data_IF_789560114653
#
_entry.id   IF_789560114653
#
_cell.length_a   1.000
_cell.length_b   1.000
_cell.length_c   1.000
_cell.angle_alpha   90.00
_cell.angle_beta   90.00
_cell.angle_gamma   90.00
#
_symmetry.space_group_name_H-M   'P 1'
#
loop_
_entity.id
_entity.type
_entity.pdbx_description
1 polymer ?
#
# COMPACT_ATOMS: atom_id res chain seq x y z
N UNK A 1 -43.45 39.56 21.34
CA UNK A 1 -42.90 38.09 21.69
C UNK A 1 -42.47 37.69 20.29
N UNK A 2 -41.13 37.44 20.63
CA UNK A 2 -40.10 37.08 19.73
C UNK A 2 -40.53 35.75 20.01
N UNK A 3 -39.91 35.36 18.46
CA UNK A 3 -40.07 33.81 18.14
C UNK A 3 -38.87 33.70 17.55
N UNK A 4 -38.20 32.46 19.01
CA UNK A 4 -36.76 32.15 18.91
C UNK A 4 -36.47 31.40 17.91
N UNK A 5 -36.11 31.71 16.45
CA UNK A 5 -35.21 30.85 15.94
C UNK A 5 -34.03 30.03 16.24
N UNK A 6 -34.38 28.58 16.57
CA UNK A 6 -33.22 27.89 17.42
C UNK A 6 -32.15 27.84 15.42
N UNK A 7 -31.28 28.21 15.96
CA UNK A 7 -30.08 27.92 15.09
C UNK A 7 -29.65 26.65 15.18
N UNK A 8 -29.73 26.04 14.29
CA UNK A 8 -29.26 24.47 14.58
C UNK A 8 -27.52 24.98 13.98
N UNK A 9 -26.65 25.22 15.02
CA UNK A 9 -25.36 24.58 14.90
C UNK A 9 -24.88 23.53 13.94
N UNK A 10 -24.39 23.72 12.80
CA UNK A 10 -23.63 22.37 12.06
C UNK A 10 -22.45 21.84 12.78
N UNK A 11 -22.20 21.32 13.77
CA UNK A 11 -20.82 20.76 14.16
C UNK A 11 -20.42 19.92 12.93
N UNK A 12 -19.64 20.46 12.52
CA UNK A 12 -18.54 19.83 11.13
C UNK A 12 -18.19 17.71 11.63
N UNK A 13 -18.96 16.63 10.89
CA UNK A 13 -18.80 15.70 11.27
C UNK A 13 -17.40 15.37 10.85
N UNK A 14 -16.69 14.72 12.18
CA UNK A 14 -15.30 14.13 12.00
C UNK A 14 -15.47 13.11 10.81
N UNK A 15 -14.81 13.47 9.56
CA UNK A 15 -14.39 12.55 7.92
C UNK A 15 -13.40 11.57 8.86
N UNK A 16 -14.08 10.35 9.61
CA UNK A 16 -13.42 9.32 9.75
C UNK A 16 -13.44 8.44 8.48
N UNK A 17 -11.71 8.74 7.99
CA UNK A 17 -11.51 8.03 6.97
C UNK A 17 -11.00 6.66 7.31
N UNK A 18 -12.06 5.42 7.03
CA UNK A 18 -11.62 4.16 7.03
C UNK A 18 -11.25 3.45 6.34
N UNK A 19 -10.04 2.87 6.88
CA UNK A 19 -9.45 2.08 6.15
C UNK A 19 -9.64 0.43 6.21
N UNK A 20 -11.11 0.41 5.91
CA UNK A 20 -11.81 -0.82 6.27
C UNK A 20 -11.22 -2.01 4.81
N UNK A 21 -10.09 -2.89 5.66
CA UNK A 21 -10.10 -3.84 5.09
C UNK A 21 -10.65 -4.85 5.95
N UNK A 22 -11.44 -6.21 5.05
CA UNK A 22 -12.21 -6.95 5.84
C UNK A 22 -11.56 -7.50 6.58
N UNK A 23 -11.61 -7.80 8.02
CA UNK A 23 -12.12 -9.04 9.20
C UNK A 23 -10.67 -7.88 10.34
N UNK A 24 -11.35 -8.11 11.55
CA UNK A 24 -10.26 -8.09 12.98
C UNK A 24 -10.00 -6.47 13.61
N UNK A 25 -10.86 -6.28 14.31
CA UNK A 25 -10.56 -5.48 15.44
C UNK A 25 -9.53 -3.79 15.07
N UNK A 26 -10.55 -2.35 14.54
CA UNK A 26 -10.35 -1.06 14.32
C UNK A 26 -9.67 -0.66 15.70
N UNK A 27 -9.65 -1.32 17.06
CA UNK A 27 -8.95 -1.07 18.20
C UNK A 27 -7.58 -1.50 17.99
N UNK A 28 -7.25 -2.33 17.17
CA UNK A 28 -5.89 -3.04 17.63
C UNK A 28 -5.05 -2.09 17.16
N UNK A 29 -5.60 -1.33 15.84
CA UNK A 29 -4.24 -0.39 14.74
C UNK A 29 -4.62 1.12 14.82
N UNK A 30 -4.17 1.52 15.03
CA UNK A 30 -4.21 3.26 14.94
C UNK A 30 -4.28 3.89 13.93
N UNK A 31 -4.87 4.41 12.79
CA UNK A 31 -4.91 5.09 12.40
C UNK A 31 -3.87 6.50 12.52
N UNK A 32 -2.35 5.81 11.75
CA UNK A 32 -1.24 6.41 11.72
C UNK A 32 -1.15 7.54 10.60
N UNK A 33 -2.08 7.25 9.63
CA UNK A 33 -1.86 8.34 7.72
C UNK A 33 -1.85 9.46 8.55
N UNK A 34 -2.92 10.32 9.18
CA UNK A 34 -3.06 11.98 9.61
C UNK A 34 -1.98 12.19 9.97
N UNK A 35 -1.89 11.68 11.49
CA UNK A 35 -0.37 12.14 12.26
C UNK A 35 0.90 12.06 11.53
N UNK A 36 0.94 11.24 10.84
CA UNK A 36 2.49 10.92 10.09
C UNK A 36 2.25 12.05 8.81
N UNK A 37 1.23 12.53 8.27
CA UNK A 37 1.07 13.04 7.12
C UNK A 37 1.54 14.55 7.62
N UNK A 38 0.96 14.91 9.17
CA UNK A 38 1.09 16.31 9.37
C UNK A 38 2.59 16.52 10.07
N UNK A 39 3.41 15.39 10.40
CA UNK A 39 4.36 15.56 10.66
C UNK A 39 5.36 16.10 9.43
N UNK A 40 5.58 15.43 8.95
CA UNK A 40 6.07 15.31 7.02
C UNK A 40 5.70 16.38 6.30
N UNK A 41 4.53 16.84 6.68
CA UNK A 41 4.40 18.27 5.75
C UNK A 41 5.24 19.34 7.03
N UNK A 42 5.21 19.46 8.08
CA UNK A 42 6.14 20.83 9.43
C UNK A 42 7.43 20.11 8.63
N UNK A 43 7.72 18.85 8.79
CA UNK A 43 9.14 18.59 8.26
C UNK A 43 9.57 19.10 6.74
N UNK A 44 9.04 19.91 6.08
CA UNK A 44 9.10 20.57 4.23
C UNK A 44 9.78 19.52 3.64
N UNK A 45 9.80 18.51 3.72
CA UNK A 45 10.80 17.42 3.15
C UNK A 45 10.21 16.78 2.30
N UNK A 46 10.98 16.44 0.78
CA UNK A 46 10.78 15.35 0.42
C UNK A 46 9.50 13.98 1.28
N UNK A 47 8.68 13.66 1.11
CA UNK A 47 8.23 12.09 1.47
C UNK A 47 7.22 11.66 0.60
N UNK A 48 7.04 10.05 1.13
CA UNK A 48 6.34 8.80 0.34
C UNK A 48 5.46 8.27 1.85
N UNK A 49 4.35 8.39 1.68
CA UNK A 49 3.71 7.49 2.62
C UNK A 49 3.24 6.91 1.77
N UNK A 50 3.05 5.05 1.46
CA UNK A 50 2.78 3.89 0.97
C UNK A 50 1.50 2.96 1.80
N UNK A 51 0.59 2.61 1.50
CA UNK A 51 -0.59 1.74 1.94
C UNK A 51 -1.25 1.32 0.70
N UNK A 52 -2.33 0.40 1.44
CA UNK A 52 -3.34 -0.65 0.95
C UNK A 52 -4.61 0.22 0.02
N UNK A 53 -5.07 -0.04 -1.25
CA UNK A 53 -5.27 0.47 -2.16
C UNK A 53 -6.38 1.38 -1.36
N UNK A 54 -6.99 0.58 -0.23
CA UNK A 54 -8.71 1.29 0.16
C UNK A 54 -7.76 2.14 1.01
N UNK A 55 -6.58 2.71 1.25
CA UNK A 55 -6.34 3.96 2.49
C UNK A 55 -6.82 5.22 1.82
N UNK A 56 -7.26 6.19 2.48
CA UNK A 56 -7.22 7.43 2.22
C UNK A 56 -6.01 8.61 2.36
N UNK A 57 -5.12 8.07 1.12
CA UNK A 57 -3.99 8.70 0.96
C UNK A 57 -4.34 9.50 -0.23
N UNK A 58 -3.49 11.06 -0.35
CA UNK A 58 -4.05 12.19 -0.97
C UNK A 58 -3.42 11.85 -2.54
N UNK A 59 -4.59 11.76 -3.59
CA UNK A 59 -3.42 12.04 -4.47
C UNK A 59 -2.82 10.72 -5.24
N UNK A 60 -2.93 9.73 -4.27
CA UNK A 60 -1.40 8.96 -4.82
C UNK A 60 -1.76 7.89 -6.37
N UNK A 61 -0.44 7.72 -6.42
CA UNK A 61 0.02 6.59 -7.21
C UNK A 61 -0.33 4.96 -7.13
N UNK A 62 -0.43 4.24 -8.14
CA UNK A 62 -0.69 3.04 -7.82
C UNK A 62 0.40 1.88 -8.48
N UNK A 63 1.17 1.66 -7.91
CA UNK A 63 2.39 0.39 -8.35
C UNK A 63 1.71 -0.86 -8.41
N UNK A 64 2.02 -2.07 -9.23
CA UNK A 64 1.80 -3.43 -9.39
C UNK A 64 2.66 -4.02 -9.76
N UNK A 65 2.79 -5.75 -9.09
CA UNK A 65 4.13 -6.28 -9.05
C UNK A 65 4.39 -6.90 -11.12
N UNK A 66 3.34 -7.05 -11.69
CA UNK A 66 3.56 -6.70 -12.85
C UNK A 66 4.04 -5.91 -13.76
N UNK A 67 3.99 -4.89 -13.37
CA UNK A 67 4.42 -3.75 -13.89
C UNK A 67 5.82 -3.53 -13.76
N UNK A 68 6.86 -4.54 -12.74
CA UNK A 68 8.03 -5.09 -13.13
C UNK A 68 8.17 -6.03 -13.43
N UNK A 69 7.69 -6.97 -13.94
CA UNK A 69 7.82 -8.70 -14.29
C UNK A 69 7.38 -9.70 -13.53
N UNK A 70 7.08 -8.71 -12.31
CA UNK A 70 7.30 -9.83 -10.95
C UNK A 70 6.36 -10.70 -10.82
N UNK A 71 6.33 -11.99 -9.87
CA UNK A 71 5.57 -13.02 -9.07
C UNK A 71 4.82 -12.71 -8.29
N UNK A 72 4.22 -11.43 -8.12
CA UNK A 72 2.82 -11.08 -7.14
C UNK A 72 2.29 -10.19 -7.64
N UNK A 73 0.75 -10.20 -6.88
CA UNK A 73 0.29 -9.21 -7.91
C UNK A 73 -0.58 -8.86 -6.58
N UNK A 74 0.41 -7.94 -6.12
CA UNK A 74 0.36 -6.54 -5.06
C UNK A 74 0.11 -5.23 -5.33
N UNK A 75 -1.02 -4.79 -5.28
CA UNK A 75 -0.95 -3.38 -5.69
C UNK A 75 -0.96 -2.50 -4.22
N UNK A 76 -0.10 -1.47 -4.32
CA UNK A 76 0.54 -0.72 -3.46
C UNK A 76 -0.12 0.90 -3.90
N UNK A 77 -0.38 1.41 -2.97
CA UNK A 77 -0.83 2.96 -3.15
C UNK A 77 -0.04 4.20 -2.79
N UNK A 78 1.17 4.76 -3.55
CA UNK A 78 2.10 5.73 -2.93
C UNK A 78 1.62 7.54 -3.01
N UNK A 79 1.32 8.36 -1.65
CA UNK A 79 1.39 9.45 -1.57
C UNK A 79 2.84 10.19 -1.19
N UNK A 80 2.93 11.24 -1.91
CA UNK A 80 3.85 11.95 -2.28
C UNK A 80 3.91 13.18 -1.80
N UNK A 81 4.09 14.50 -1.89
CA UNK A 81 4.56 15.84 -1.85
C UNK A 81 5.51 15.93 -3.18
N UNK A 82 5.84 15.02 -3.72
CA UNK A 82 6.61 15.80 -4.93
C UNK A 82 5.73 14.54 -6.13
N UNK A 83 5.74 15.04 -6.90
CA UNK A 83 5.13 14.15 -8.21
C UNK A 83 5.47 13.04 -8.32
N UNK A 84 4.90 12.03 -8.76
CA UNK A 84 5.38 10.85 -8.97
C UNK A 84 4.96 10.25 -10.15
N UNK A 85 5.60 9.57 -11.13
CA UNK A 85 4.90 9.18 -12.40
C UNK A 85 4.46 7.72 -11.91
N UNK A 86 3.35 7.70 -12.32
CA UNK A 86 2.46 5.75 -12.68
C UNK A 86 3.21 4.90 -13.35
N UNK A 87 3.56 4.00 -13.43
CA UNK A 87 4.29 3.11 -14.83
C UNK A 87 2.57 2.59 -15.02
N UNK A 88 2.56 2.32 -16.44
CA UNK A 88 1.32 1.72 -17.07
C UNK A 88 1.03 0.43 -16.93
N UNK A 89 -0.27 0.58 -16.17
CA UNK A 89 -0.43 -0.85 -15.32
C UNK A 89 -0.71 -2.07 -17.12
N UNK A 90 -0.42 -3.43 -16.69
CA UNK A 90 -0.63 -4.36 -17.51
C UNK A 90 -1.57 -5.76 -17.27
N UNK A 91 -2.37 -6.18 -17.73
CA UNK A 91 -3.15 -7.03 -17.44
C UNK A 91 -2.47 -8.10 -16.93
N UNK A 92 -3.10 -8.89 -15.74
CA UNK A 92 -2.26 -10.33 -15.18
C UNK A 92 -2.69 -11.25 -16.31
N UNK A 93 -0.94 -12.12 -16.20
CA UNK A 93 -0.79 -13.30 -16.67
C UNK A 93 -1.45 -14.58 -16.23
N UNK A 94 -2.10 -14.58 -15.35
CA UNK A 94 -2.85 -15.82 -15.00
C UNK A 94 -3.14 -15.27 -13.05
N UNK A 95 -3.39 -16.51 -13.01
CA UNK A 95 -3.95 -16.60 -11.51
C UNK A 95 -2.87 -16.62 -10.42
N UNK A 96 -3.22 -16.35 -9.45
CA UNK A 96 -2.36 -17.15 -8.19
C UNK A 96 -2.14 -18.68 -7.88
N UNK A 97 -1.00 -19.17 -7.65
CA UNK A 97 -0.90 -20.32 -7.27
C UNK A 97 -1.20 -20.90 -5.86
N UNK A 98 -1.43 -21.66 -5.46
CA UNK A 98 -1.76 -22.14 -4.40
C UNK A 98 -3.02 -23.07 -4.13
N UNK A 99 -2.87 -23.56 -3.19
CA UNK A 99 -4.11 -24.70 -2.36
C UNK A 99 -6.17 -24.15 -2.24
N UNK A 100 -6.87 -24.62 -2.93
CA UNK A 100 -8.10 -24.11 -2.94
C UNK A 100 -9.01 -25.08 -3.22
N UNK A 101 -9.91 -25.04 -1.97
CA UNK A 101 -11.18 -26.17 -1.87
C UNK A 101 -10.18 -27.54 -1.81
N UNK A 102 -9.15 -27.95 -1.72
CA UNK A 102 -8.45 -29.15 -1.45
C UNK A 102 -7.75 -29.49 -2.78
N UNK A 103 -7.15 -28.53 -3.40
CA UNK A 103 -6.75 -28.86 -4.80
C UNK A 103 -5.50 -28.06 -5.44
N UNK A 104 -4.35 -28.17 -5.72
CA UNK A 104 -3.66 -27.53 -5.61
C UNK A 104 -3.71 -26.80 -7.50
N UNK A 105 -3.41 -25.75 -7.66
CA UNK A 105 -3.60 -24.89 -8.49
C UNK A 105 -2.29 -23.87 -8.91
N UNK A 106 -2.19 -24.11 -9.97
CA UNK A 106 -0.79 -23.43 -10.76
C UNK A 106 -0.68 -22.02 -11.08
N UNK A 107 0.44 -21.20 -11.20
CA UNK A 107 0.01 -19.71 -11.94
C UNK A 107 1.11 -19.24 -11.63
N UNK A 108 1.16 -18.04 -12.68
CA UNK A 108 2.53 -17.41 -12.64
C UNK A 108 3.06 -16.51 -11.05
N UNK A 109 1.90 -16.36 -9.97
CA UNK A 109 2.05 -15.55 -8.88
C UNK A 109 1.98 -15.80 -7.58
N UNK A 110 2.65 -15.82 -6.81
CA UNK A 110 2.24 -15.99 -5.52
C UNK A 110 1.49 -15.17 -4.63
N UNK A 111 0.71 -15.47 -3.55
CA UNK A 111 -0.15 -15.00 -2.52
C UNK A 111 0.38 -14.75 -1.19
N UNK A 112 1.11 -13.36 -1.35
CA UNK A 112 2.13 -13.33 -0.47
C UNK A 112 1.81 -12.82 0.85
N UNK A 113 0.62 -12.89 1.41
CA UNK A 113 0.08 -12.87 2.98
C UNK A 113 -0.66 -13.76 3.68
N UNK A 114 -0.95 -13.43 5.21
CA UNK A 114 -1.27 -14.13 5.96
C UNK A 114 -0.36 -15.28 6.37
N UNK A 115 -0.89 -16.07 7.48
CA UNK A 115 0.07 -17.36 7.92
C UNK A 115 -0.74 -19.10 7.19
N UNK A 116 -1.61 -19.10 6.61
CA UNK A 116 -2.54 -20.24 6.10
C UNK A 116 -1.73 -20.82 5.06
N UNK A 117 -1.64 -22.32 5.57
CA UNK A 117 -0.43 -23.32 4.39
C UNK A 117 -1.20 -22.90 2.94
N UNK A 118 -0.56 -23.60 1.78
CA UNK A 118 -0.57 -23.51 0.91
C UNK A 118 -0.40 -22.29 -0.51
N UNK A 119 -0.11 -21.14 0.41
CA UNK A 119 0.32 -19.57 -0.37
C UNK A 119 1.97 -19.69 -1.05
N UNK A 120 2.60 -21.05 -0.96
CA UNK A 120 3.86 -20.81 -1.28
C UNK A 120 4.73 -20.98 0.07
N UNK A 121 5.98 -21.38 -0.31
CA UNK A 121 7.06 -20.91 0.43
C UNK A 121 7.87 -19.91 0.73
N UNK A 122 8.39 -19.45 1.83
CA UNK A 122 9.40 -18.26 1.73
C UNK A 122 10.31 -17.93 1.25
N UNK A 123 11.06 -19.20 0.11
CA UNK A 123 11.60 -18.94 -1.05
C UNK A 123 11.40 -19.00 -2.24
N UNK A 124 9.94 -19.16 -2.06
CA UNK A 124 8.44 -18.56 -3.62
C UNK A 124 8.34 -17.38 -3.42
N UNK A 125 8.24 -17.02 -1.81
CA UNK A 125 7.85 -15.79 -1.53
C UNK A 125 8.90 -14.50 -2.15
N UNK A 126 10.14 -14.90 -1.47
CA UNK A 126 11.34 -14.32 -1.39
C UNK A 126 11.78 -13.88 -2.98
N UNK A 127 11.67 -14.70 -4.02
CA UNK A 127 11.54 -14.64 -5.33
C UNK A 127 10.26 -14.07 -6.01
N UNK A 128 9.36 -14.12 -5.49
CA UNK A 128 8.25 -13.74 -6.15
C UNK A 128 8.20 -12.24 -5.62
N UNK A 129 8.36 -11.59 -4.29
CA UNK A 129 8.92 -10.01 -4.31
C UNK A 129 9.74 -9.57 -4.62
N UNK A 130 11.02 -10.24 -4.64
CA UNK A 130 12.70 -9.73 -5.13
C UNK A 130 13.20 -9.29 -3.70
N UNK A 131 13.34 -10.46 -2.55
CA UNK A 131 13.29 -9.86 -1.42
C UNK A 131 14.19 -11.13 -0.92
N UNK A 132 15.76 -10.64 -0.34
CA UNK A 132 16.63 -11.42 0.30
C UNK A 132 17.42 -11.38 0.99
N UNK A 133 16.63 -10.16 1.74
CA UNK A 133 17.34 -9.48 3.16
C UNK A 133 17.11 -10.45 3.99
N UNK A 134 15.36 -11.37 4.07
CA UNK A 134 15.13 -11.85 5.46
C UNK A 134 14.28 -13.19 4.90
N UNK A 135 14.27 -14.24 5.92
CA UNK A 135 13.54 -15.20 6.02
C UNK A 135 12.45 -15.74 6.57
N UNK A 136 12.29 -14.24 7.48
CA UNK A 136 10.72 -14.15 8.02
C UNK A 136 9.76 -13.92 7.22
N UNK A 137 8.87 -14.72 7.13
CA UNK A 137 7.67 -15.10 6.49
C UNK A 137 6.86 -13.85 6.40
N UNK A 138 6.31 -13.67 7.62
CA UNK A 138 5.61 -12.07 8.13
C UNK A 138 6.24 -10.97 7.54
N UNK A 139 7.83 -10.69 7.61
CA UNK A 139 8.02 -9.30 7.26
C UNK A 139 8.59 -9.07 5.74
N UNK A 140 8.47 -10.25 5.51
CA UNK A 140 8.14 -10.82 3.60
C UNK A 140 6.86 -10.15 3.25
N UNK A 141 5.62 -10.48 4.01
CA UNK A 141 4.48 -10.38 3.74
C UNK A 141 3.86 -8.53 3.69
N UNK A 142 4.35 -8.07 4.85
CA UNK A 142 4.51 -6.66 5.25
C UNK A 142 5.72 -5.58 4.11
N UNK A 143 6.91 -6.35 3.98
CA UNK A 143 7.79 -5.50 3.30
C UNK A 143 6.76 -4.90 1.41
N UNK A 144 7.34 -4.68 0.73
CA UNK A 144 7.40 -3.08 -0.01
C UNK A 144 8.31 -4.24 -1.35
N UNK A 145 7.82 -4.11 -2.38
CA UNK A 145 8.75 -5.44 -3.12
C UNK A 145 10.06 -3.92 -4.00
N UNK A 146 11.51 -4.52 -3.63
CA UNK A 146 12.36 -3.41 -3.91
C UNK A 146 12.17 -2.83 -5.32
N UNK A 147 11.77 -3.25 -6.79
CA UNK A 147 11.78 -2.65 -7.83
C UNK A 147 10.57 -1.56 -7.47
N UNK A 148 9.57 -1.85 -6.33
CA UNK A 148 8.71 -0.39 -6.59
C UNK A 148 9.40 1.23 -5.51
N UNK A 149 10.18 0.28 -4.47
CA UNK A 149 10.73 1.39 -3.43
C UNK A 149 12.15 2.22 -4.65
N UNK A 150 12.91 1.19 -5.45
CA UNK A 150 13.69 1.73 -6.35
C UNK A 150 12.93 2.60 -7.64
N UNK A 151 12.02 2.66 -7.97
CA UNK A 151 11.35 3.03 -9.09
C UNK A 151 10.59 4.64 -8.71
N UNK A 152 10.46 4.41 -7.48
CA UNK A 152 9.85 5.74 -6.60
C UNK A 152 11.14 6.73 -6.04
N UNK A 153 12.43 5.75 -5.68
CA UNK A 153 13.68 6.26 -5.29
C UNK A 153 14.33 7.40 -6.22
N UNK A 154 14.10 6.39 -7.16
CA UNK A 154 14.87 7.40 -8.58
C UNK A 154 14.39 8.33 -9.25
N UNK A 155 13.06 8.95 -8.82
CA UNK A 155 11.91 9.95 -9.18
C UNK A 155 12.39 11.06 -8.05
N UNK A 156 12.29 10.89 -6.63
CA UNK A 156 12.78 11.69 -5.96
C UNK A 156 14.50 11.94 -6.16
N UNK A 157 15.21 11.46 -5.84
CA UNK A 157 16.64 11.75 -6.51
C UNK A 157 16.59 12.44 -7.80
N UNK A 158 16.21 12.38 -8.60
CA UNK A 158 16.06 13.58 -9.68
C UNK A 158 15.05 14.74 -9.13
N UNK A 159 13.77 14.55 -8.06
CA UNK A 159 13.99 15.95 -8.10
C UNK A 159 14.03 16.41 -6.26
N UNK A 160 15.24 16.07 -5.98
CA UNK A 160 16.16 16.78 -5.17
C UNK A 160 17.53 17.57 -6.16
N UNK A 161 18.20 16.33 -6.67
CA UNK A 161 19.26 17.05 -7.68
C UNK A 161 18.67 18.43 -8.20
N UNK A 162 17.71 18.97 -8.84
CA UNK A 162 17.30 19.45 -9.46
C UNK A 162 16.66 20.75 -8.75
N UNK A 163 16.61 20.44 -7.56
CA UNK A 163 16.34 21.61 -6.48
C UNK A 163 17.62 22.51 -5.69
N UNK A 164 18.75 21.89 -6.10
CA UNK A 164 19.81 22.40 -5.44
C UNK A 164 20.67 23.32 -6.27
#
# INVERSE_FOLDING_TARGET
>A
MPTVRRTQSYTPTEVVTDNRGNNANVDDYPDLVPPTRELLQQLGLPYVIENVPTAPLIDPITLCGEMFGLSVIRHRIFESNRPLQQLSHRPHRGRVAGYRHGQWFDGPYFAVYGDGGGKGTVAQWQKAMGIDWTDVRREIAEAIPPAYTEHIGRQLLNAIEVAA
#
